data_IF_135618777397
#
_entry.id   IF_135618777397
#
_cell.length_a   1.000
_cell.length_b   1.000
_cell.length_c   1.000
_cell.angle_alpha   90.00
_cell.angle_beta   90.00
_cell.angle_gamma   90.00
#
_symmetry.space_group_name_H-M   'P 1'
#
loop_
_entity.id
_entity.type
_entity.pdbx_description
1 polymer ?
#
# COMPACT_ATOMS: atom_id res chain seq x y z
N UNK A 1 -4.30 -7.14 5.57
CA UNK A 1 -3.38 -8.02 5.37
C UNK A 1 -3.89 -9.41 5.82
N UNK A 2 -4.57 -9.30 6.98
CA UNK A 2 -5.80 -10.34 7.82
C UNK A 2 -6.66 -9.70 8.12
N UNK A 3 -7.86 -10.28 8.20
CA UNK A 3 -9.27 -9.80 9.07
C UNK A 3 -9.43 -10.84 9.72
N UNK A 4 -9.55 -11.16 11.01
CA UNK A 4 -10.78 -12.39 11.63
C UNK A 4 -10.80 -11.14 12.87
N UNK A 5 -12.00 -11.66 13.12
CA UNK A 5 -12.64 -10.51 14.47
C UNK A 5 -11.91 -11.22 15.80
N UNK A 6 -11.69 -12.29 15.85
CA UNK A 6 -10.63 -13.27 16.90
C UNK A 6 -9.15 -12.41 17.39
N UNK A 7 -8.98 -12.74 16.02
CA UNK A 7 -7.53 -11.92 16.33
C UNK A 7 -7.21 -10.95 16.68
N UNK A 8 -8.21 -9.60 16.16
CA UNK A 8 -8.22 -8.33 16.08
C UNK A 8 -8.77 -7.96 17.96
N UNK A 9 -9.82 -9.09 18.36
CA UNK A 9 -9.91 -8.76 19.65
C UNK A 9 -8.62 -9.25 20.70
N UNK A 10 -7.76 -10.24 20.66
CA UNK A 10 -6.50 -10.12 20.89
C UNK A 10 -5.50 -9.34 20.73
N UNK A 11 -5.65 -8.78 19.72
CA UNK A 11 -4.58 -7.20 19.49
C UNK A 11 -4.91 -6.36 20.33
N UNK A 12 -6.67 -6.10 20.60
CA UNK A 12 -7.49 -5.21 21.41
C UNK A 12 -7.01 -5.13 22.66
N UNK A 13 -7.13 -6.56 23.61
CA UNK A 13 -6.59 -6.80 24.71
C UNK A 13 -5.07 -6.43 24.74
N UNK A 14 -4.60 -7.16 24.47
CA UNK A 14 -2.63 -6.73 24.13
C UNK A 14 -2.98 -5.12 24.42
N UNK A 15 -3.52 -4.11 23.43
CA UNK A 15 -3.06 -2.72 23.37
C UNK A 15 -3.72 -2.22 24.59
N UNK A 16 -4.66 -2.70 24.79
CA UNK A 16 -5.29 -2.52 26.70
C UNK A 16 -4.60 -2.97 27.68
N UNK A 17 -3.56 -3.44 27.61
CA UNK A 17 -2.43 -3.93 28.58
C UNK A 17 -1.57 -3.41 28.56
N UNK A 18 -1.15 -2.97 27.29
CA UNK A 18 0.20 -2.11 27.07
C UNK A 18 -0.03 -1.08 27.19
N UNK A 19 -1.13 0.02 27.71
CA UNK A 19 -1.87 1.13 28.15
C UNK A 19 -1.46 1.03 29.52
N UNK A 20 -1.77 0.24 30.01
CA UNK A 20 -1.58 -0.14 31.84
C UNK A 20 -0.30 0.08 32.27
N UNK A 21 0.77 -0.88 31.32
CA UNK A 21 1.91 -0.66 31.70
C UNK A 21 2.03 0.11 31.19
N UNK A 22 1.97 1.50 30.97
CA UNK A 22 2.43 2.54 30.53
C UNK A 22 3.51 2.91 29.27
N UNK A 23 2.99 1.86 28.46
CA UNK A 23 3.48 1.69 26.84
C UNK A 23 2.74 2.48 25.87
N UNK A 24 2.45 3.89 26.06
CA UNK A 24 1.47 4.36 25.69
C UNK A 24 1.13 4.56 24.00
N UNK A 25 2.20 4.91 23.54
CA UNK A 25 2.74 4.98 22.08
C UNK A 25 2.73 3.55 21.26
N UNK A 26 3.01 2.66 22.12
CA UNK A 26 2.72 1.49 21.32
C UNK A 26 0.92 0.61 21.22
N UNK A 27 0.77 0.91 22.68
CA UNK A 27 -0.56 0.66 23.23
C UNK A 27 -1.82 1.67 21.72
N UNK A 28 -1.35 2.56 21.80
CA UNK A 28 -2.09 3.74 20.71
C UNK A 28 -2.17 2.85 18.69
N UNK A 29 -0.97 2.29 18.88
CA UNK A 29 -0.34 1.95 17.20
C UNK A 29 -1.65 0.21 17.64
N UNK A 30 -1.39 -0.41 18.69
CA UNK A 30 -2.06 -1.87 18.67
C UNK A 30 -3.40 -1.36 18.52
N UNK A 31 -4.05 -0.44 19.35
CA UNK A 31 -5.21 0.10 19.32
C UNK A 31 -6.24 0.15 18.10
N UNK A 32 -5.24 1.10 17.56
CA UNK A 32 -5.79 1.49 15.91
C UNK A 32 -5.68 0.20 14.75
N UNK A 33 -4.92 -0.48 15.22
CA UNK A 33 -4.55 -1.72 13.98
C UNK A 33 -5.61 -2.54 14.50
N UNK A 34 -6.18 -3.22 15.77
CA UNK A 34 -6.73 -4.04 16.53
C UNK A 34 -8.89 -3.35 15.42
N UNK A 35 -8.81 -2.52 15.92
CA UNK A 35 -10.03 -2.28 15.22
C UNK A 35 -9.99 -1.77 13.59
N UNK A 36 -8.92 -1.46 12.80
CA UNK A 36 -9.26 -2.43 11.15
C UNK A 36 -9.00 -3.73 11.25
N UNK A 37 -8.64 -4.33 12.19
CA UNK A 37 -8.65 -5.99 11.97
C UNK A 37 -9.84 -6.40 12.00
N UNK A 38 -10.82 -6.35 13.27
CA UNK A 38 -12.02 -6.39 13.79
C UNK A 38 -12.93 -6.18 11.98
N UNK A 39 -13.05 -4.60 12.17
CA UNK A 39 -13.66 -4.21 10.75
C UNK A 39 -13.66 -5.32 9.16
N UNK A 40 -12.42 -5.44 9.23
CA UNK A 40 -12.24 -6.23 8.00
C UNK A 40 -12.47 -7.77 8.35
N UNK A 41 -12.19 -8.04 9.19
CA UNK A 41 -12.52 -9.64 9.79
C UNK A 41 -14.34 -9.49 9.92
N UNK A 42 -15.18 -8.48 10.29
CA UNK A 42 -16.39 -8.77 9.74
C UNK A 42 -16.67 -8.80 8.69
N UNK A 43 -15.62 -7.75 7.54
CA UNK A 43 -16.66 -8.07 5.88
C UNK A 43 -16.18 -9.36 5.47
N UNK A 44 -15.07 -10.03 5.74
CA UNK A 44 -14.31 -11.66 5.68
C UNK A 44 -15.62 -12.37 6.18
N UNK A 45 -15.95 -12.07 8.04
CA UNK A 45 -16.95 -13.23 7.93
C UNK A 45 -16.08 -14.25 8.65
N UNK A 46 -15.06 -14.12 9.32
CA UNK A 46 -13.89 -14.98 9.63
C UNK A 46 -14.18 -14.63 11.46
N UNK A 47 -13.72 -15.57 12.34
CA UNK A 47 -13.76 -16.04 13.77
C UNK A 47 -12.64 -16.96 14.06
N UNK A 48 -11.37 -17.02 14.37
CA UNK A 48 -10.60 -17.34 14.53
C UNK A 48 -10.31 -18.62 13.48
N UNK A 49 -10.34 -18.18 12.25
CA UNK A 49 -10.65 -18.91 11.13
C UNK A 49 -11.93 -19.74 10.85
N UNK A 50 -13.29 -19.41 12.01
CA UNK A 50 -14.22 -20.32 11.64
C UNK A 50 -15.15 -19.11 11.01
N UNK A 51 -15.92 -19.32 9.96
CA UNK A 51 -17.20 -18.33 9.02
C UNK A 51 -18.14 -18.10 10.24
N UNK A 52 -18.48 -17.15 10.17
CA UNK A 52 -19.85 -16.71 10.99
C UNK A 52 -20.50 -16.83 9.98
N UNK A 53 -20.69 -15.96 8.79
CA UNK A 53 -21.45 -15.40 8.05
C UNK A 53 -20.64 -15.67 6.31
N UNK A 54 -21.32 -15.25 5.36
CA UNK A 54 -21.17 -15.11 4.12
C UNK A 54 -21.15 -16.43 3.40
N UNK A 55 -22.01 -16.82 2.25
CA UNK A 55 -21.97 -17.51 1.42
C UNK A 55 -20.36 -17.76 1.08
N UNK A 56 -19.98 -19.40 0.69
CA UNK A 56 -18.53 -19.34 0.81
C UNK A 56 -18.13 -19.01 -1.05
N UNK A 57 -18.24 -17.54 -1.19
CA UNK A 57 -17.73 -17.21 -2.49
C UNK A 57 -15.90 -17.76 -2.33
N UNK A 58 -15.52 -18.22 -3.04
CA UNK A 58 -14.37 -18.69 -2.72
C UNK A 58 -13.63 -17.57 -4.26
N UNK A 59 -13.91 -16.33 -3.26
CA UNK A 59 -12.74 -15.66 -4.34
C UNK A 59 -11.57 -16.45 -4.50
N UNK A 60 -11.83 -16.52 -6.22
CA UNK A 60 -10.23 -17.07 -6.47
C UNK A 60 -9.27 -15.97 -6.06
N UNK A 61 -8.45 -16.74 -5.57
CA UNK A 61 -6.90 -16.06 -4.96
C UNK A 61 -6.49 -15.03 -6.17
N UNK A 62 -6.76 -15.63 -7.46
CA UNK A 62 -6.64 -14.31 -8.30
C UNK A 62 -7.19 -12.88 -8.05
N UNK A 63 -8.67 -12.45 -7.59
CA UNK A 63 -9.49 -11.57 -7.36
C UNK A 63 -9.01 -10.90 -5.99
N UNK A 64 -8.32 -11.35 -5.10
CA UNK A 64 -7.99 -10.85 -3.99
C UNK A 64 -6.64 -10.11 -4.05
N UNK A 65 -5.76 -10.72 -5.30
CA UNK A 65 -4.60 -10.36 -5.56
C UNK A 65 -4.63 -9.18 -6.51
N UNK A 66 -5.55 -9.19 -7.38
CA UNK A 66 -5.61 -8.38 -8.04
C UNK A 66 -6.62 -7.03 -7.56
N UNK A 67 -6.72 -6.88 -6.28
CA UNK A 67 -7.59 -6.18 -5.36
C UNK A 67 -6.28 -5.29 -4.49
N UNK A 68 -5.58 -6.45 -4.26
CA UNK A 68 -3.67 -5.74 -3.69
C UNK A 68 -3.49 -5.15 -4.73
N UNK A 69 -3.41 -5.53 -6.04
CA UNK A 69 -2.48 -4.87 -6.87
C UNK A 69 -3.01 -3.55 -7.12
N UNK A 70 -4.88 -3.60 -7.33
CA UNK A 70 -5.20 -2.07 -7.37
C UNK A 70 -5.37 -1.04 -6.76
N UNK A 71 -4.92 -1.88 -4.89
CA UNK A 71 -4.75 -0.22 -3.67
C UNK A 71 -3.24 0.12 -4.00
N UNK A 72 -2.16 -1.04 -4.23
CA UNK A 72 -1.20 -0.63 -4.69
C UNK A 72 -0.88 0.92 -5.68
N UNK A 73 -1.63 0.19 -7.09
CA UNK A 73 -1.01 1.27 -7.43
C UNK A 73 -2.14 2.64 -7.42
N UNK A 74 -3.25 2.61 -6.29
CA UNK A 74 -4.03 3.99 -6.14
C UNK A 74 -2.81 4.65 -4.90
N UNK A 75 -2.47 3.81 -3.90
CA UNK A 75 -1.57 4.68 -2.81
C UNK A 75 -0.03 5.03 -3.77
N UNK A 76 0.51 4.51 -4.21
CA UNK A 76 1.20 5.12 -5.51
C UNK A 76 1.02 6.20 -6.40
N UNK A 77 -0.09 6.52 -7.09
CA UNK A 77 -0.77 7.57 -7.37
C UNK A 77 -0.93 8.55 -6.41
N UNK A 78 -1.41 8.28 -5.10
CA UNK A 78 -1.54 9.01 -4.46
C UNK A 78 -0.05 9.55 -3.46
N UNK A 79 1.15 9.50 -3.56
CA UNK A 79 1.93 9.28 -3.49
C UNK A 79 3.17 10.32 -3.97
N UNK A 80 2.58 10.16 -5.50
CA UNK A 80 2.91 11.10 -6.63
C UNK A 80 2.40 12.16 -6.75
N UNK A 81 0.86 12.10 -6.27
CA UNK A 81 -0.05 13.56 -6.31
C UNK A 81 0.75 14.53 -5.09
N UNK A 82 1.29 13.85 -3.84
CA UNK A 82 1.66 14.23 -2.66
C UNK A 82 3.12 14.99 -2.78
N UNK A 83 3.81 14.31 -3.55
CA UNK A 83 5.25 15.09 -4.47
C UNK A 83 5.05 16.34 -4.90
N UNK A 84 3.86 15.87 -5.94
CA UNK A 84 3.01 17.50 -6.83
C UNK A 84 2.70 18.37 -5.73
N UNK A 85 2.12 18.35 -4.52
CA UNK A 85 1.55 19.27 -3.82
C UNK A 85 2.79 19.84 -3.24
N UNK A 86 3.51 18.89 -2.36
CA UNK A 86 5.11 19.14 -1.38
C UNK A 86 5.86 20.56 -2.08
N UNK A 87 6.00 20.28 -3.62
CA UNK A 87 6.80 21.02 -4.34
C UNK A 87 5.96 22.31 -4.56
N UNK A 88 4.56 22.26 -4.32
CA UNK A 88 3.46 23.49 -4.96
C UNK A 88 3.94 24.64 -3.40
N UNK A 89 3.71 23.68 -2.90
CA UNK A 89 3.59 24.55 -1.12
C UNK A 89 5.15 25.07 -0.83
N UNK A 90 6.03 24.02 -1.17
CA UNK A 90 7.41 24.74 -1.21
C UNK A 90 7.57 26.05 -2.14
N UNK A 91 7.08 26.34 -2.98
CA UNK A 91 6.72 26.95 -3.91
C UNK A 91 7.72 26.86 -5.35
N UNK A 92 8.20 25.82 -5.24
CA UNK A 92 8.77 25.46 -6.49
C UNK A 92 7.90 25.13 -7.94
N UNK A 93 7.01 25.69 -7.91
CA UNK A 93 5.60 25.63 -9.20
C UNK A 93 6.57 25.36 -10.65
N UNK A 94 7.37 25.58 -10.79
CA UNK A 94 7.90 25.08 -12.24
C UNK A 94 8.83 23.85 -12.04
N UNK A 95 9.28 23.13 -10.90
CA UNK A 95 9.58 21.77 -10.96
C UNK A 95 8.41 21.30 -10.76
N UNK A 96 7.35 21.44 -9.97
CA UNK A 96 6.09 20.56 -9.95
C UNK A 96 5.37 20.01 -11.01
N UNK A 97 5.10 20.95 -12.13
CA UNK A 97 4.66 21.25 -13.38
C UNK A 97 5.80 20.97 -14.34
N UNK A 98 6.88 20.68 -14.31
CA UNK A 98 7.29 20.68 -15.33
C UNK A 98 8.39 19.51 -15.29
N UNK A 99 8.65 18.97 -13.99
CA UNK A 99 8.93 17.72 -13.78
C UNK A 99 8.22 16.48 -13.86
N UNK A 100 7.42 16.53 -12.24
CA UNK A 100 6.74 15.63 -11.63
C UNK A 100 5.24 15.83 -12.27
N UNK A 101 4.22 16.49 -12.74
CA UNK A 101 3.44 15.88 -13.06
C UNK A 101 3.00 15.12 -14.11
N UNK A 102 4.39 15.97 -15.37
CA UNK A 102 4.09 14.43 -16.56
C UNK A 102 4.30 13.26 -15.96
N UNK A 103 5.83 12.99 -15.19
CA UNK A 103 6.14 12.35 -14.36
C UNK A 103 4.71 11.15 -14.00
N UNK A 104 3.59 11.40 -13.00
CA UNK A 104 2.95 11.24 -12.41
C UNK A 104 1.70 10.45 -13.49
N UNK A 105 1.58 11.40 -14.75
CA UNK A 105 0.38 10.59 -15.93
C UNK A 105 1.16 9.91 -16.74
N UNK A 106 2.41 9.60 -16.70
CA UNK A 106 3.37 8.90 -17.23
C UNK A 106 2.98 7.30 -15.96
N UNK A 107 3.52 6.81 -15.22
CA UNK A 107 2.76 6.52 -14.20
C UNK A 107 1.37 5.75 -14.17
N UNK A 108 0.44 7.08 -14.12
CA UNK A 108 -0.97 6.20 -14.71
C UNK A 108 -1.32 5.31 -15.64
N UNK A 109 -0.69 6.11 -16.91
CA UNK A 109 -0.68 5.48 -18.05
C UNK A 109 -0.07 4.04 -17.80
N UNK A 110 0.96 3.88 -17.46
CA UNK A 110 1.73 2.52 -17.40
C UNK A 110 1.85 1.40 -16.45
N UNK A 111 1.39 2.43 -15.61
CA UNK A 111 0.42 1.44 -14.30
C UNK A 111 -0.33 0.60 -14.78
N UNK A 112 -1.24 1.61 -15.02
CA UNK A 112 -2.43 1.11 -15.75
C UNK A 112 -2.93 0.03 -17.00
N UNK A 113 -2.13 0.42 -17.65
CA UNK A 113 -1.47 -1.03 -18.52
C UNK A 113 -0.77 -1.86 -18.07
N UNK A 114 -0.14 -1.72 -16.94
CA UNK A 114 0.67 -3.44 -16.46
C UNK A 114 -0.70 -3.65 -15.62
N UNK A 115 -1.61 -3.18 -14.74
CA UNK A 115 -2.77 -3.77 -14.07
C UNK A 115 -3.66 -4.68 -15.44
N UNK A 116 -4.21 -3.98 -16.44
CA UNK A 116 -4.40 -4.54 -18.13
C UNK A 116 -4.16 -6.32 -18.35
N UNK A 117 -3.00 -5.86 -18.65
CA UNK A 117 -2.06 -7.25 -18.71
C UNK A 117 -2.10 -8.59 -17.93
N UNK A 118 -2.69 -7.93 -16.57
CA UNK A 118 -2.75 -9.12 -15.47
C UNK A 118 -3.82 -9.64 -15.51
N UNK A 119 -4.64 -9.10 -16.25
CA UNK A 119 -6.34 -10.05 -16.79
C UNK A 119 -7.23 -9.77 -15.38
N UNK A 120 -7.58 -9.07 -14.80
CA UNK A 120 -7.97 -8.79 -13.44
C UNK A 120 -9.89 -9.00 -13.87
N UNK A 121 -9.99 -10.06 -12.37
CA UNK A 121 -11.47 -10.06 -12.91
C UNK A 121 -12.44 -8.86 -12.41
N UNK A 122 -13.65 -9.00 -13.73
CA UNK A 122 -14.42 -7.31 -13.10
C UNK A 122 -15.06 -6.86 -12.26
N UNK A 123 -15.11 -7.98 -11.31
CA UNK A 123 -15.83 -7.77 -9.94
C UNK A 123 -15.51 -6.85 -8.76
N UNK A 124 -13.82 -6.20 -9.22
CA UNK A 124 -13.42 -5.47 -7.77
C UNK A 124 -13.63 -4.27 -7.67
N UNK A 125 -13.92 -4.07 -6.86
CA UNK A 125 -14.53 -2.42 -6.29
C UNK A 125 -12.98 -1.31 -6.25
N UNK A 126 -13.44 -0.51 -7.26
CA UNK A 126 -12.01 0.75 -8.03
C UNK A 126 -12.05 0.19 -8.90
N UNK A 127 -12.53 -0.16 -9.81
CA UNK A 127 -12.19 -1.07 -10.95
C UNK A 127 -12.84 -0.24 -12.39
N UNK A 128 -13.53 0.20 -12.03
CA UNK A 128 -14.33 1.56 -13.06
C UNK A 128 -13.28 2.46 -13.12
N UNK A 129 -12.87 3.30 -11.97
CA UNK A 129 -11.73 4.21 -11.84
C UNK A 129 -10.46 4.11 -12.87
N UNK A 130 -10.09 2.73 -12.81
CA UNK A 130 -8.67 2.18 -13.46
C UNK A 130 -9.35 1.94 -15.03
N UNK A 131 -10.39 1.59 -15.29
CA UNK A 131 -10.98 1.41 -16.45
C UNK A 131 -10.85 2.51 -17.42
N UNK A 132 -11.36 3.86 -16.83
CA UNK A 132 -10.98 4.83 -16.92
C UNK A 132 -9.93 5.45 -17.75
N UNK A 133 -8.73 5.28 -16.72
CA UNK A 133 -7.96 5.35 -17.13
C UNK A 133 -7.17 4.30 -18.02
N UNK A 134 -7.13 3.82 -18.24
CA UNK A 134 -7.21 2.49 -18.70
C UNK A 134 -7.41 2.82 -20.21
N UNK A 135 -8.38 3.25 -20.31
CA UNK A 135 -9.59 3.41 -22.04
C UNK A 135 -8.76 4.57 -22.30
N UNK A 136 -8.12 5.57 -21.24
CA UNK A 136 -7.45 7.01 -21.75
C UNK A 136 -5.65 6.23 -21.89
N UNK A 137 -5.25 5.23 -21.51
CA UNK A 137 -4.08 5.03 -21.41
C UNK A 137 -3.21 5.53 -22.93
N UNK A 138 -3.41 5.38 -24.08
CA UNK A 138 -2.40 5.69 -24.86
C UNK A 138 -2.37 6.68 -24.94
N UNK A 139 -3.50 7.87 -25.25
CA UNK A 139 -3.30 9.28 -24.95
C UNK A 139 -2.48 9.56 -23.92
N UNK A 140 -2.45 9.25 -22.36
CA UNK A 140 -1.63 9.91 -21.64
C UNK A 140 -0.24 9.35 -21.75
N UNK A 141 -0.12 8.35 -22.43
CA UNK A 141 0.91 8.29 -22.83
C UNK A 141 1.85 9.22 -23.66
N UNK A 142 0.68 9.25 -24.85
CA UNK A 142 1.56 10.40 -26.01
C UNK A 142 2.02 11.76 -25.00
N UNK A 143 0.52 12.26 -24.29
CA UNK A 143 0.52 13.61 -23.73
C UNK A 143 1.55 13.33 -22.36
N UNK A 144 2.07 12.53 -21.61
CA UNK A 144 2.78 12.26 -20.79
C UNK A 144 4.02 12.62 -20.87
N UNK A 145 4.53 11.71 -22.46
CA UNK A 145 5.65 11.41 -23.15
C UNK A 145 6.02 13.15 -23.68
N UNK A 146 5.03 13.81 -24.68
CA UNK A 146 5.22 15.14 -24.73
C UNK A 146 5.58 15.75 -23.75
N UNK A 147 4.98 16.26 -22.81
CA UNK A 147 4.78 16.83 -21.17
C UNK A 147 6.49 16.33 -20.97
N UNK A 148 6.92 15.46 -20.90
CA UNK A 148 8.07 15.11 -20.31
C UNK A 148 9.54 16.02 -21.19
N UNK A 149 9.03 16.59 -22.09
CA UNK A 149 9.59 16.80 -23.12
C UNK A 149 9.72 18.07 -23.22
N UNK A 150 8.76 18.48 -23.08
CA UNK A 150 8.31 19.99 -23.28
C UNK A 150 8.74 20.97 -21.99
N UNK A 151 8.12 20.10 -20.79
CA UNK A 151 8.46 20.77 -19.49
C UNK A 151 9.48 20.96 -19.47
N UNK A 152 11.27 20.35 -19.45
CA UNK A 152 12.14 20.91 -19.19
C UNK A 152 12.84 22.34 -19.76
N UNK A 153 12.51 21.96 -21.17
CA UNK A 153 12.82 23.31 -21.95
C UNK A 153 12.00 24.43 -22.20
N UNK A 154 10.64 24.48 -21.24
CA UNK A 154 10.10 25.33 -20.61
C UNK A 154 10.73 26.00 -19.61
N UNK A 155 11.04 25.35 -18.58
CA UNK A 155 11.92 25.73 -17.39
C UNK A 155 13.28 26.31 -18.01
N UNK A 156 13.82 25.70 -18.64
CA UNK A 156 15.19 26.22 -19.45
C UNK A 156 15.07 27.35 -20.07
N UNK A 157 14.21 27.67 -20.90
CA UNK A 157 13.98 29.06 -21.50
C UNK A 157 13.73 29.80 -20.26
N UNK A 158 13.45 29.71 -19.10
CA UNK A 158 12.89 30.82 -18.15
C UNK A 158 14.09 30.86 -17.08
N UNK A 159 15.10 30.01 -16.66
CA UNK A 159 16.07 29.83 -15.94
C UNK A 159 17.28 30.35 -16.05
N UNK A 160 17.52 29.79 -17.87
CA UNK A 160 18.89 29.96 -18.56
C UNK A 160 19.36 28.44 -18.36
N UNK A 161 20.70 28.24 -19.21
CA UNK A 161 21.23 26.76 -19.28
C UNK A 161 21.64 26.05 -18.57
N UNK A 162 22.23 26.70 -17.29
CA UNK A 162 22.84 25.79 -16.41
C UNK A 162 21.55 25.41 -15.20
N UNK A 163 20.14 25.82 -15.11
CA UNK A 163 19.31 24.94 -14.42
C UNK A 163 18.69 23.55 -15.40
N UNK A 164 19.10 23.61 -16.58
CA UNK A 164 18.62 22.66 -17.85
C UNK A 164 19.53 21.48 -17.42
N UNK A 165 20.72 21.31 -16.71
CA UNK A 165 21.53 20.03 -16.45
C UNK A 165 20.50 19.56 -15.27
N UNK A 166 20.78 20.39 -14.34
CA UNK A 166 20.33 19.96 -13.19
C UNK A 166 18.73 19.54 -13.29
N UNK A 167 18.60 20.19 -14.19
CA UNK A 167 16.60 19.66 -14.23
C UNK A 167 16.71 18.23 -15.40
N UNK A 168 17.49 17.97 -16.25
CA UNK A 168 17.81 17.05 -16.96
C UNK A 168 18.27 15.71 -16.10
N UNK A 169 18.87 15.87 -15.19
CA UNK A 169 19.40 14.74 -14.12
C UNK A 169 17.85 14.39 -13.40
N UNK A 170 17.04 15.63 -12.62
CA UNK A 170 16.20 15.28 -11.65
C UNK A 170 15.28 14.55 -12.77
N UNK A 171 14.90 14.96 -13.68
CA UNK A 171 14.12 14.26 -14.91
C UNK A 171 14.85 12.43 -15.23
N UNK A 172 15.40 12.39 -15.37
CA UNK A 172 16.39 11.00 -16.11
C UNK A 172 15.80 10.43 -14.78
N UNK A 173 16.41 10.47 -13.64
CA UNK A 173 16.01 9.86 -12.23
C UNK A 173 14.14 9.49 -11.79
N UNK A 174 13.78 10.66 -12.12
CA UNK A 174 12.24 10.70 -12.13
C UNK A 174 11.52 9.57 -13.13
N UNK A 175 11.97 9.40 -14.20
CA UNK A 175 11.94 8.78 -15.30
C UNK A 175 11.95 6.94 -15.01
N UNK A 176 13.28 6.93 -14.20
CA UNK A 176 13.23 5.54 -13.86
C UNK A 176 12.97 5.26 -12.25
N UNK A 177 12.46 6.38 -11.68
CA UNK A 177 11.56 6.43 -10.71
C UNK A 177 10.14 5.64 -11.02
N UNK A 178 8.96 6.45 -11.88
CA UNK A 178 8.00 5.56 -12.92
C UNK A 178 8.20 4.68 -13.16
N UNK A 179 9.56 4.10 -14.39
CA UNK A 179 9.60 3.32 -14.48
C UNK A 179 8.90 1.61 -13.28
N UNK A 180 9.49 1.35 -12.30
CA UNK A 180 10.05 0.73 -10.89
C UNK A 180 8.87 1.20 -10.53
N UNK A 181 8.33 2.08 -10.00
CA UNK A 181 7.23 2.39 -9.39
C UNK A 181 5.83 1.99 -10.27
N UNK A 182 5.81 1.66 -11.47
CA UNK A 182 4.70 1.64 -12.41
C UNK A 182 5.02 0.17 -12.08
N UNK A 183 6.03 -0.79 -12.42
CA UNK A 183 6.27 -2.21 -12.72
C UNK A 183 6.19 -2.74 -10.87
N UNK A 184 7.68 -2.70 -10.42
CA UNK A 184 7.48 -3.62 -9.68
C UNK A 184 6.71 -3.62 -8.47
N UNK A 185 6.67 -1.63 -8.17
CA UNK A 185 6.10 -1.27 -6.78
C UNK A 185 4.71 -2.10 -7.11
N UNK A 186 4.05 -2.02 -7.63
CA UNK A 186 2.60 -2.36 -8.05
C UNK A 186 2.44 -3.86 -7.51
N UNK A 187 3.58 -4.45 -8.21
CA UNK A 187 3.84 -6.10 -8.22
C UNK A 187 4.08 -6.21 -6.61
N UNK A 188 4.69 -5.63 -6.26
CA UNK A 188 4.93 -5.58 -4.47
C UNK A 188 3.76 -5.52 -3.51
N UNK A 189 3.16 -4.89 -3.87
CA UNK A 189 1.71 -5.32 -2.69
C UNK A 189 0.36 -6.17 -3.07
N UNK A 190 1.20 -7.75 -4.02
CA UNK A 190 0.51 -8.95 -4.17
C UNK A 190 0.41 -9.37 -2.61
N UNK A 191 2.05 -8.63 -1.67
CA UNK A 191 2.22 -8.97 -0.59
C UNK A 191 0.99 -9.15 0.19
N UNK A 192 0.42 -8.27 -0.06
CA UNK A 192 -1.05 -7.98 0.88
C UNK A 192 -1.84 -9.53 1.02
N UNK A 193 -1.96 -9.81 -0.31
CA UNK A 193 -3.01 -11.50 -0.12
C UNK A 193 -2.40 -12.46 -0.01
N UNK A 194 -0.72 -12.42 -0.46
CA UNK A 194 0.32 -13.40 -0.43
C UNK A 194 0.11 -13.87 1.01
N UNK A 195 -0.61 -12.82 2.04
CA UNK A 195 -0.55 -13.23 3.63
C UNK A 195 -1.94 -13.57 3.89
N UNK A 196 -3.19 -12.53 2.99
CA UNK A 196 -4.00 -13.08 3.52
C UNK A 196 -4.46 -14.95 2.94
N UNK A 197 -3.47 -15.38 1.85
CA UNK A 197 -3.54 -16.67 1.50
C UNK A 197 -3.01 -17.52 2.59
N UNK A 198 -2.19 -17.31 3.18
CA UNK A 198 -1.49 -18.05 4.14
C UNK A 198 -2.18 -18.15 5.39
N UNK A 199 -2.40 -16.97 5.89
CA UNK A 199 -3.86 -16.97 7.05
C UNK A 199 -4.40 -17.72 6.29
N UNK A 200 -5.59 -17.90 5.73
CA UNK A 200 -6.80 -18.89 5.24
C UNK A 200 -6.12 -20.62 5.82
N UNK A 201 -4.95 -20.62 4.79
CA UNK A 201 -4.42 -21.34 4.89
C UNK A 201 -3.82 -22.55 6.37
N UNK A 202 -3.58 -21.79 7.21
CA UNK A 202 -3.10 -21.95 8.58
C UNK A 202 -4.14 -22.05 9.44
N UNK A 203 -4.83 -21.64 9.46
CA UNK A 203 -6.61 -21.24 10.29
C UNK A 203 -7.06 -22.52 9.60
N UNK A 204 -7.00 -23.11 8.55
CA UNK A 204 -7.46 -24.46 7.96
C UNK A 204 -6.48 -25.36 8.69
N UNK A 205 -5.75 -25.38 8.56
CA UNK A 205 -4.88 -26.53 9.01
C UNK A 205 -4.87 -26.77 10.43
N UNK A 206 -4.82 -25.97 11.36
CA UNK A 206 -5.41 -25.67 12.55
C UNK A 206 -6.74 -26.49 12.91
N UNK A 207 -7.85 -26.01 12.24
CA UNK A 207 -8.70 -26.85 12.29
C UNK A 207 -9.32 -28.29 12.48
N UNK A 208 -7.84 -28.62 11.70
CA UNK A 208 -7.93 -30.14 11.21
C UNK A 208 -7.31 -30.93 12.67
N UNK A 209 -7.20 -30.50 13.52
CA UNK A 209 -6.13 -30.33 14.80
C UNK A 209 -7.84 -30.77 15.64
N UNK A 210 -8.66 -30.28 15.71
CA UNK A 210 -10.24 -30.35 16.56
C UNK A 210 -10.48 -31.92 16.69
N UNK A 211 -10.12 -32.40 15.58
CA UNK A 211 -10.97 -34.06 15.34
C UNK A 211 -9.51 -35.04 16.35
N UNK A 212 -8.92 -34.92 17.18
CA UNK A 212 -8.06 -35.49 17.72
C UNK A 212 -8.02 -35.15 19.22
N UNK A 213 -8.05 -36.26 20.25
CA UNK A 213 -8.55 -36.17 21.35
C UNK A 213 -7.15 -34.85 21.98
N UNK A 214 -7.68 -34.48 23.26
CA UNK A 214 -7.56 -33.11 23.68
C UNK A 214 -7.42 -32.04 22.55
N UNK A 215 -8.01 -32.37 21.53
CA UNK A 215 -7.66 -31.13 20.07
C UNK A 215 -8.19 -29.89 20.01
N UNK A 216 -9.00 -29.29 21.27
CA UNK A 216 -9.34 -27.81 21.28
C UNK A 216 -8.32 -27.39 22.26
N UNK A 217 -7.77 -27.92 22.89
CA UNK A 217 -6.30 -27.37 23.54
C UNK A 217 -5.42 -26.91 22.81
N UNK A 218 -5.19 -27.70 21.98
CA UNK A 218 -3.81 -27.77 20.92
C UNK A 218 -4.37 -26.56 19.59
N UNK A 219 -5.60 -26.32 19.16
CA UNK A 219 -6.10 -25.79 18.70
C UNK A 219 -5.81 -23.91 18.75
N UNK A 220 -6.56 -24.22 20.21
CA UNK A 220 -6.21 -22.71 21.13
C UNK A 220 -5.04 -22.07 20.51
N UNK A 221 -3.70 -23.24 21.01
CA UNK A 221 -2.27 -22.77 21.14
C UNK A 221 -1.95 -22.76 19.95
N UNK A 222 -2.39 -23.60 18.76
CA UNK A 222 -1.87 -23.00 17.59
C UNK A 222 -2.32 -22.04 16.65
N UNK A 223 -3.82 -21.09 17.08
CA UNK A 223 -4.43 -20.44 16.83
C UNK A 223 -3.72 -18.70 17.35
N UNK A 224 -2.84 -19.26 18.68
CA UNK A 224 -2.11 -18.35 19.19
C UNK A 224 -0.91 -17.66 18.71
N UNK A 225 -0.37 -18.92 18.46
CA UNK A 225 1.20 -18.90 17.53
C UNK A 225 0.97 -18.24 16.33
N UNK A 226 -0.64 -18.72 15.77
CA UNK A 226 0.03 -17.89 14.07
C UNK A 226 -0.68 -16.47 14.20
N UNK A 227 -1.76 -16.05 15.39
CA UNK A 227 -2.06 -14.92 15.29
C UNK A 227 -0.83 -14.33 15.69
N UNK A 228 0.30 -14.63 16.51
CA UNK A 228 1.72 -13.69 17.11
C UNK A 228 2.61 -13.81 15.75
N UNK A 229 2.82 -14.97 14.83
CA UNK A 229 3.69 -14.65 13.58
C UNK A 229 3.40 -13.98 12.57
N UNK A 230 1.49 -14.16 12.55
CA UNK A 230 1.33 -13.30 11.33
C UNK A 230 1.02 -11.47 11.65
N UNK A 231 1.25 -11.47 13.08
CA UNK A 231 1.29 -10.09 13.75
C UNK A 231 2.46 -9.16 13.59
N UNK A 232 3.29 -10.17 13.64
CA UNK A 232 4.63 -9.91 13.24
C UNK A 232 5.32 -9.78 11.85
N UNK A 233 4.42 -10.88 10.87
CA UNK A 233 4.89 -10.61 9.25
C UNK A 233 3.86 -9.66 9.05
N UNK A 234 2.57 -9.48 9.11
CA UNK A 234 1.92 -8.17 8.96
C UNK A 234 2.17 -6.94 9.50
N UNK A 235 3.29 -6.78 10.27
CA UNK A 235 3.95 -5.77 10.89
C UNK A 235 4.42 -5.37 10.39
N UNK A 236 5.70 -6.12 9.79
CA UNK A 236 6.95 -5.97 9.21
C UNK A 236 6.73 -5.75 7.32
N UNK A 237 5.51 -6.23 6.72
CA UNK A 237 5.80 -5.76 5.41
C UNK A 237 4.56 -4.56 5.52
N UNK A 238 4.03 -4.08 6.45
CA UNK A 238 2.99 -3.09 6.46
C UNK A 238 4.38 -1.81 6.20
N UNK A 239 4.99 -2.02 7.15
CA UNK A 239 6.52 -0.94 7.50
C UNK A 239 6.70 -0.95 6.07
N UNK A 240 7.07 -2.01 5.57
CA UNK A 240 7.59 -1.98 4.25
C UNK A 240 7.08 -0.94 3.30
N UNK A 241 5.93 -1.36 2.70
CA UNK A 241 5.27 -0.81 1.74
C UNK A 241 4.85 1.09 2.03
N UNK A 242 5.08 1.46 3.27
CA UNK A 242 5.28 2.38 4.10
C UNK A 242 6.65 3.49 3.84
N UNK A 243 7.71 2.65 4.07
CA UNK A 243 8.60 3.36 4.40
C UNK A 243 9.51 3.41 2.92
N UNK A 244 9.06 2.24 2.16
CA UNK A 244 10.24 1.78 0.67
C UNK A 244 9.64 1.97 -0.54
N UNK A 245 8.10 1.45 -0.52
CA UNK A 245 7.38 2.22 -1.77
C UNK A 245 6.66 3.38 -1.41
N UNK A 246 5.87 3.82 -0.19
CA UNK A 246 5.52 5.01 -0.25
C UNK A 246 6.05 6.52 0.29
N UNK A 247 6.95 6.14 1.42
CA UNK A 247 7.80 7.73 1.31
C UNK A 247 8.15 7.88 0.56
N UNK A 248 9.29 6.96 0.29
CA UNK A 248 10.30 6.88 -0.55
C UNK A 248 9.63 8.35 -2.24
N UNK A 249 8.76 9.08 -2.37
CA UNK A 249 8.29 9.16 -3.52
C UNK A 249 8.43 10.75 -3.28
N UNK A 250 7.58 11.06 -1.92
CA UNK A 250 7.34 12.40 -1.65
C UNK A 250 8.34 13.06 -0.29
N UNK A 251 8.73 12.11 0.53
CA UNK A 251 9.19 12.56 1.73
C UNK A 251 11.07 12.91 1.55
N UNK A 252 10.92 14.33 1.82
CA UNK A 252 12.42 14.62 1.53
C UNK A 252 12.82 14.64 2.96
N UNK A 253 13.81 13.69 3.53
CA UNK A 253 14.69 13.65 4.41
C UNK A 253 15.58 14.76 5.10
N UNK A 254 15.30 15.94 4.62
CA UNK A 254 16.19 17.09 5.07
C UNK A 254 15.75 18.45 6.00
N UNK A 255 14.90 17.42 7.06
CA UNK A 255 14.36 18.20 8.35
C UNK A 255 15.18 18.00 9.27
N UNK A 256 15.05 19.44 10.06
CA UNK A 256 16.21 19.76 11.06
C UNK A 256 14.81 19.17 12.47
N UNK A 257 15.53 18.04 13.32
CA UNK A 257 14.57 17.93 14.62
C UNK A 257 14.41 19.05 15.47
N UNK A 258 13.23 19.41 15.60
CA UNK A 258 12.78 20.13 16.84
C UNK A 258 12.77 19.98 17.89
N UNK A 259 14.04 20.17 18.73
CA UNK A 259 14.17 19.71 20.09
C UNK A 259 13.81 21.46 21.14
N UNK A 260 13.07 21.42 21.57
CA UNK A 260 12.35 22.26 22.39
C UNK A 260 13.52 22.05 23.75
N UNK A 261 13.57 23.33 23.92
CA UNK A 261 15.30 23.26 25.37
C UNK A 261 13.47 23.17 26.20
N UNK A 262 13.85 22.17 27.20
CA UNK A 262 13.28 21.46 28.24
C UNK A 262 13.78 22.90 29.85
N UNK A 263 12.96 23.05 30.18
CA UNK A 263 13.08 23.93 31.35
C UNK A 263 13.53 22.82 32.85
#
# INVERSE_FOLDING_TARGET
MYGDVGYGLLLLLMALVLMRLGKRDWGLIWLMTSFAVIAFGLYYGDFFGIRLWGNGVEYTYMTGIAAALLFGFYIMLIAFLLKIANLILAGEIDAALGVYAPIAVLYAAIGSLTLRLINMPLDVPGLGLLLGITNYARELLYVGSAWVMAGPIAVGLRYGLSHMRVIGNEMALALIEVFISATANILSFARLEIVHIAHGFFSASAKALLGIPGGIALYIVVQLLIAAFEGFLTTIQSLRLIYYETLSKFYRGAGRLFEPQSL
#
